data_IF_038161063143
#
_entry.id   IF_038161063143
#
_cell.length_a   1.000
_cell.length_b   1.000
_cell.length_c   1.000
_cell.angle_alpha   90.00
_cell.angle_beta   90.00
_cell.angle_gamma   90.00
#
_symmetry.space_group_name_H-M   'P 1'
#
loop_
_entity.id
_entity.type
_entity.pdbx_description
1 polymer ?
#
# COMPACT_ATOMS: atom_id res chain seq x y z
N UNK A 1 1.36 3.82 19.49
CA UNK A 1 0.50 3.50 18.80
C UNK A 1 0.66 3.65 17.55
N UNK A 2 0.18 2.53 16.35
CA UNK A 2 0.47 2.79 14.64
C UNK A 2 2.19 3.03 14.47
N UNK A 3 2.98 3.14 14.89
CA UNK A 3 4.67 3.19 14.49
C UNK A 3 4.89 2.04 13.33
N UNK A 4 3.99 1.32 13.12
CA UNK A 4 4.18 0.31 12.19
C UNK A 4 3.19 0.71 10.64
N UNK A 5 2.47 1.54 10.84
CA UNK A 5 1.50 1.83 9.85
C UNK A 5 1.95 3.55 9.42
N UNK A 6 2.06 3.37 7.84
CA UNK A 6 2.46 4.51 6.95
C UNK A 6 1.42 4.85 6.14
N UNK A 7 1.11 6.31 6.04
CA UNK A 7 0.66 6.88 5.62
C UNK A 7 1.29 6.92 3.87
N UNK A 8 0.41 7.11 2.83
CA UNK A 8 1.39 6.71 1.57
C UNK A 8 0.88 7.72 0.67
N UNK A 9 1.26 9.24 0.29
CA UNK A 9 0.26 10.06 -0.87
C UNK A 9 1.42 10.14 -1.67
N UNK A 10 0.46 9.57 -3.14
CA UNK A 10 0.48 9.81 -4.16
C UNK A 10 0.58 10.56 -5.05
N UNK A 11 1.70 11.08 -5.70
CA UNK A 11 1.49 12.49 -6.96
C UNK A 11 0.22 13.85 -6.43
N UNK A 12 0.25 14.14 -4.84
CA UNK A 12 -0.45 15.42 -4.56
C UNK A 12 0.13 16.33 -5.24
N UNK A 13 -1.15 16.97 -5.44
CA UNK A 13 -1.15 18.19 -6.16
C UNK A 13 -1.14 19.31 -5.52
N UNK A 14 -1.98 19.62 -4.20
CA UNK A 14 -2.17 20.16 -3.84
C UNK A 14 -1.04 20.22 -2.39
N UNK A 15 -0.16 21.17 -1.75
CA UNK A 15 0.38 21.02 -1.15
C UNK A 15 -0.19 21.78 0.55
N UNK A 16 -1.44 21.96 0.25
CA UNK A 16 -2.30 22.17 1.69
C UNK A 16 -2.84 20.67 1.59
N UNK A 17 -3.21 19.86 1.56
CA UNK A 17 -4.35 18.49 1.07
C UNK A 17 -2.38 17.79 2.51
N UNK A 18 -1.17 18.09 2.19
CA UNK A 18 -0.41 17.65 2.85
C UNK A 18 -0.38 18.24 4.12
N UNK A 19 -0.07 19.35 4.19
CA UNK A 19 -0.14 19.66 5.43
C UNK A 19 -1.70 19.21 6.71
N UNK A 20 -2.81 19.34 5.90
CA UNK A 20 -4.00 18.89 6.32
C UNK A 20 -4.00 17.41 6.48
N UNK A 21 -3.16 16.67 5.78
CA UNK A 21 -3.30 15.34 6.25
C UNK A 21 -2.10 15.04 7.70
N UNK A 22 -1.00 15.56 7.43
CA UNK A 22 -0.31 16.20 8.83
C UNK A 22 -0.94 16.21 10.09
N UNK A 23 -1.95 17.00 10.06
CA UNK A 23 -2.94 17.61 11.00
C UNK A 23 -3.60 16.18 11.55
N UNK A 24 -4.25 15.29 10.65
CA UNK A 24 -5.74 14.25 10.40
C UNK A 24 -4.58 13.16 11.24
N UNK A 25 -3.19 13.01 10.81
CA UNK A 25 -2.69 11.86 11.47
C UNK A 25 -1.99 12.48 12.78
N UNK A 26 -1.73 13.68 13.07
CA UNK A 26 -0.89 13.78 14.58
C UNK A 26 -2.16 13.26 15.38
N UNK A 27 -3.54 13.70 15.03
CA UNK A 27 -4.64 13.91 15.66
C UNK A 27 -5.16 12.52 16.01
N UNK A 28 -5.00 11.55 15.30
CA UNK A 28 -5.09 10.36 15.86
C UNK A 28 -3.73 9.33 15.84
N UNK A 29 -2.48 10.08 16.46
CA UNK A 29 -1.42 9.26 16.75
C UNK A 29 -0.37 8.43 15.56
N UNK A 30 -0.54 8.89 14.67
CA UNK A 30 -0.45 8.59 13.37
C UNK A 30 1.09 9.69 13.08
N UNK A 31 2.58 9.00 12.84
CA UNK A 31 3.27 9.56 12.91
C UNK A 31 4.31 9.57 11.38
N UNK A 32 3.97 8.46 11.09
CA UNK A 32 4.65 8.04 9.76
C UNK A 32 3.97 8.78 8.25
N UNK A 33 4.82 9.35 7.63
CA UNK A 33 4.38 9.79 5.99
C UNK A 33 5.47 9.75 5.04
N UNK A 34 5.10 9.17 4.16
CA UNK A 34 5.68 9.30 2.94
C UNK A 34 5.02 9.79 1.85
N UNK A 35 5.60 10.52 1.08
CA UNK A 35 5.39 11.56 -0.03
C UNK A 35 5.75 11.06 -1.33
N UNK A 36 5.06 10.46 -2.47
CA UNK A 36 5.50 10.05 -3.65
C UNK A 36 5.71 11.06 -4.85
N UNK A 37 6.44 11.45 -5.55
CA UNK A 37 6.47 12.63 -6.35
C UNK A 37 5.20 13.61 -6.08
N UNK A 38 5.38 14.24 -4.90
CA UNK A 38 4.45 15.81 -4.15
C UNK A 38 4.88 17.10 -5.47
N UNK A 39 3.36 17.44 -6.08
CA UNK A 39 3.98 18.48 -7.11
C UNK A 39 4.49 19.99 -6.56
N UNK A 40 4.72 20.04 -5.15
CA UNK A 40 5.20 20.90 -4.13
C UNK A 40 5.77 20.55 -3.19
N UNK A 41 6.69 20.21 -2.43
CA UNK A 41 7.01 19.81 -1.10
C UNK A 41 8.53 20.23 -1.20
N UNK A 42 8.87 20.41 0.14
CA UNK A 42 8.55 21.09 1.26
C UNK A 42 7.34 22.55 0.61
N UNK A 43 6.49 23.02 1.32
CA UNK A 43 5.59 24.18 0.85
C UNK A 43 5.29 25.04 2.53
N UNK A 44 5.32 26.17 1.99
CA UNK A 44 4.63 27.12 3.09
C UNK A 44 2.95 26.89 3.06
N UNK A 45 2.17 26.50 2.20
CA UNK A 45 0.93 26.44 2.48
C UNK A 45 0.89 24.91 3.29
N UNK A 46 1.44 23.84 3.04
CA UNK A 46 1.83 22.72 3.61
C UNK A 46 1.95 22.92 5.12
N UNK A 47 3.07 24.19 5.31
CA UNK A 47 2.81 24.21 7.15
C UNK A 47 2.16 25.49 7.29
N UNK A 48 1.17 26.07 7.19
CA UNK A 48 0.08 26.91 7.18
C UNK A 48 -0.99 25.44 7.40
N UNK A 49 -1.23 24.83 6.77
CA UNK A 49 -2.46 23.71 7.20
C UNK A 49 -2.06 23.17 7.98
N UNK A 50 -0.59 22.28 8.47
CA UNK A 50 -0.32 21.61 9.23
C UNK A 50 -0.72 21.97 10.95
N UNK A 51 -0.89 23.09 11.09
CA UNK A 51 -0.92 23.87 12.45
C UNK A 51 -0.89 23.09 13.67
N UNK A 52 0.43 23.49 14.02
CA UNK A 52 1.57 22.64 15.38
C UNK A 52 2.05 21.00 14.97
N UNK A 53 1.90 20.67 13.38
CA UNK A 53 2.44 19.35 13.44
C UNK A 53 3.13 19.25 12.23
N UNK A 54 4.57 20.30 12.09
CA UNK A 54 5.28 20.46 11.50
C UNK A 54 6.27 19.51 11.78
N UNK A 55 6.61 18.67 12.96
CA UNK A 55 7.00 17.27 13.37
C UNK A 55 6.70 16.35 12.08
N UNK A 56 5.57 16.08 11.95
CA UNK A 56 4.95 14.88 10.96
C UNK A 56 5.37 15.42 9.69
N UNK A 57 5.70 16.57 9.05
CA UNK A 57 5.97 17.06 8.03
C UNK A 57 7.35 17.32 7.56
N UNK A 58 8.58 17.49 8.48
CA UNK A 58 9.75 17.48 8.99
C UNK A 58 10.27 16.32 8.82
N UNK A 59 9.42 15.03 9.29
CA UNK A 59 9.78 13.53 9.20
C UNK A 59 9.70 13.51 7.89
N UNK A 60 8.91 13.75 6.99
CA UNK A 60 7.93 12.89 5.91
C UNK A 60 9.24 12.55 4.98
N UNK A 61 9.06 11.77 4.77
CA UNK A 61 9.62 10.61 3.48
C UNK A 61 9.57 11.25 2.47
N UNK A 62 10.11 11.67 1.61
CA UNK A 62 10.44 11.77 -0.07
C UNK A 62 10.89 10.47 -0.96
N UNK A 63 9.93 10.38 -2.09
CA UNK A 63 10.24 9.08 -2.95
C UNK A 63 9.91 9.64 -4.37
N UNK A 64 10.63 9.15 -5.00
CA UNK A 64 10.57 9.56 -6.84
C UNK A 64 9.24 8.83 -7.10
N UNK A 65 8.81 6.98 -6.95
CA UNK A 65 8.34 6.31 -7.40
C UNK A 65 7.47 5.66 -6.15
N UNK A 66 6.43 4.87 -6.36
CA UNK A 66 5.74 4.26 -5.57
C UNK A 66 6.40 2.70 -5.15
N UNK A 67 6.79 2.27 -6.09
CA UNK A 67 7.88 0.73 -5.65
C UNK A 67 8.86 1.13 -4.55
N UNK A 68 9.56 2.07 -4.61
CA UNK A 68 10.75 2.53 -3.58
C UNK A 68 9.96 3.03 -2.29
N UNK A 69 9.11 3.49 -2.11
CA UNK A 69 7.94 4.21 -0.60
C UNK A 69 7.44 2.78 -0.20
N UNK A 70 7.27 1.93 -0.63
CA UNK A 70 6.40 0.69 -0.28
C UNK A 70 7.69 -0.65 0.03
N UNK A 71 8.63 -0.48 -0.47
CA UNK A 71 9.54 -1.43 -0.32
C UNK A 71 10.19 -2.00 0.88
N UNK A 72 9.98 -1.41 1.85
CA UNK A 72 10.05 -1.46 3.32
C UNK A 72 8.98 -2.92 4.11
N UNK A 73 7.80 -2.23 3.29
CA UNK A 73 6.66 -2.86 3.94
C UNK A 73 6.25 -4.03 3.48
N UNK A 74 5.50 -4.51 4.36
CA UNK A 74 4.35 -6.09 4.60
C UNK A 74 3.15 -6.25 3.34
N UNK A 75 2.56 -5.40 3.70
CA UNK A 75 1.15 -4.79 3.10
C UNK A 75 1.02 -3.60 2.90
N UNK A 76 0.70 -3.25 1.39
CA UNK A 76 0.16 -2.71 0.95
C UNK A 76 -1.43 -1.71 0.67
N UNK A 77 -2.49 -1.18 1.42
CA UNK A 77 -3.65 -1.23 1.71
C UNK A 77 -3.75 0.09 0.11
N UNK A 78 -4.35 0.35 -0.55
CA UNK A 78 -5.00 1.52 -2.01
C UNK A 78 -6.22 2.01 -1.46
N UNK A 79 -6.34 3.44 -1.02
CA UNK A 79 -7.79 3.65 -0.76
C UNK A 79 -8.47 4.21 -2.28
N UNK A 80 -9.66 3.40 -2.68
CA UNK A 80 -10.29 3.97 -4.34
C UNK A 80 -11.48 4.33 -3.67
N UNK A 81 -12.26 5.38 -4.25
CA UNK A 81 -13.34 5.99 -4.54
C UNK A 81 -14.51 4.89 -5.36
N UNK A 82 -13.73 4.41 -6.16
CA UNK A 82 -14.13 3.51 -7.51
C UNK A 82 -14.04 1.94 -6.90
N UNK A 83 -15.06 1.62 -7.13
CA UNK A 83 -14.96 -0.24 -7.61
C UNK A 83 -14.56 -0.14 -9.15
N UNK A 84 -13.36 -0.54 -9.21
CA UNK A 84 -12.47 -1.09 -10.17
C UNK A 84 -12.35 -2.33 -10.51
N UNK A 85 -12.44 -2.81 -12.09
CA UNK A 85 -12.83 -4.12 -12.02
C UNK A 85 -11.07 -4.63 -11.82
N UNK A 86 -10.33 -3.95 -11.24
CA UNK A 86 -9.03 -4.49 -10.78
C UNK A 86 -9.39 -6.35 -9.85
N UNK A 87 -8.77 -6.99 -10.10
CA UNK A 87 -8.81 -8.58 -9.79
C UNK A 87 -8.17 -8.65 -8.68
N UNK A 88 -8.19 -7.25 -7.52
CA UNK A 88 -7.73 -6.89 -6.39
C UNK A 88 -8.81 -7.14 -5.64
N UNK A 89 -8.10 -7.90 -4.40
CA UNK A 89 -9.34 -8.30 -3.08
C UNK A 89 -9.56 -6.70 -2.71
N UNK A 90 -10.59 -6.24 -2.09
CA UNK A 90 -11.47 -5.99 -1.28
C UNK A 90 -11.62 -6.04 0.25
N UNK A 91 -11.72 -4.57 0.66
CA UNK A 91 -12.26 -5.15 2.01
C UNK A 91 -12.53 -3.92 2.79
N UNK A 92 -13.85 -4.37 3.20
CA UNK A 92 -14.39 -3.12 4.06
C UNK A 92 -13.82 -2.06 5.41
N UNK A 93 -13.87 -1.08 5.46
CA UNK A 93 -13.19 -0.34 6.43
C UNK A 93 -12.78 -1.30 7.64
N UNK A 94 -14.66 -1.80 8.36
CA UNK A 94 -14.09 -2.65 9.41
C UNK A 94 -13.04 -4.19 9.30
N UNK A 95 -12.73 -5.02 7.87
CA UNK A 95 -12.15 -5.33 7.83
C UNK A 95 -10.80 -5.01 7.66
N UNK A 96 -10.43 -3.79 7.42
CA UNK A 96 -8.82 -3.08 7.13
C UNK A 96 -8.56 -2.73 8.38
N UNK A 97 -9.67 -2.38 9.48
CA UNK A 97 -9.05 -1.76 10.90
C UNK A 97 -9.02 -3.07 11.35
N UNK A 98 -9.41 -3.95 11.27
CA UNK A 98 -9.67 -5.84 12.48
C UNK A 98 -8.21 -5.70 11.73
N UNK A 99 -7.89 -6.31 10.78
CA UNK A 99 -6.85 -6.41 10.51
C UNK A 99 -5.66 -6.00 10.12
N UNK A 100 -5.68 -3.90 10.18
CA UNK A 100 -4.65 -3.93 10.89
C UNK A 100 -3.90 -3.95 12.44
N UNK A 101 -5.18 -3.58 13.48
CA UNK A 101 -5.20 -4.20 14.90
C UNK A 101 -4.37 -4.72 15.40
N UNK A 102 -4.96 -6.43 14.73
CA UNK A 102 -4.43 -7.36 14.94
C UNK A 102 -2.95 -7.62 14.16
N UNK A 103 -2.44 -6.83 13.38
CA UNK A 103 -1.05 -7.35 12.66
C UNK A 103 -0.36 -6.21 13.13
N UNK A 104 -0.02 -5.81 14.27
CA UNK A 104 0.77 -4.89 14.94
C UNK A 104 1.94 -4.90 15.03
N UNK A 105 2.58 -6.13 14.47
CA UNK A 105 3.75 -6.74 14.34
C UNK A 105 4.76 -6.31 13.29
N UNK A 106 3.90 -5.91 11.79
CA UNK A 106 4.33 -5.93 10.39
C UNK A 106 4.23 -4.59 10.01
N UNK A 107 5.11 -4.28 8.86
CA UNK A 107 4.68 -2.85 8.49
C UNK A 107 3.63 -2.47 7.31
N UNK A 108 2.80 -1.61 7.55
CA UNK A 108 1.61 -1.67 6.52
C UNK A 108 1.56 -0.09 6.01
N UNK A 109 1.51 -0.23 4.78
CA UNK A 109 1.08 1.37 3.78
C UNK A 109 -0.21 1.57 3.45
N UNK A 110 -0.82 2.40 4.00
CA UNK A 110 -2.17 3.07 3.50
C UNK A 110 -1.65 4.10 2.97
N UNK A 111 -2.04 3.77 1.60
CA UNK A 111 -1.86 4.90 -0.07
C UNK A 111 -2.89 5.38 -0.61
N UNK A 112 -2.85 6.66 -0.88
CA UNK A 112 -3.84 7.71 -1.41
C UNK A 112 -3.04 8.13 -2.20
N UNK A 113 -4.21 7.89 -3.66
CA UNK A 113 -3.69 8.44 -4.99
C UNK A 113 -3.97 10.20 -4.52
N UNK A 114 -3.45 10.07 -5.65
CA UNK A 114 -3.96 11.51 -6.46
C UNK A 114 -5.64 12.65 -6.43
N UNK A 115 -5.43 13.55 -6.25
CA UNK A 115 -6.92 14.15 -5.35
C UNK A 115 -7.98 14.09 -6.68
N UNK A 116 -7.61 14.35 -7.78
CA UNK A 116 -8.70 14.66 -9.42
C UNK A 116 -8.55 12.58 -9.73
N UNK A 117 -7.54 11.93 -9.64
CA UNK A 117 -7.64 10.71 -10.29
C UNK A 117 -7.36 9.38 -9.42
N UNK A 118 -7.48 10.09 -8.49
CA UNK A 118 -7.47 8.76 -7.31
C UNK A 118 -5.67 7.72 -7.35
N UNK A 119 -5.33 6.76 -7.17
CA UNK A 119 -4.78 5.96 -7.97
C UNK A 119 -4.51 5.23 -8.84
N UNK A 120 -3.45 5.13 -9.96
CA UNK A 120 -3.60 4.38 -11.15
C UNK A 120 -3.94 3.17 -11.11
N UNK A 121 -4.17 2.63 -12.31
CA UNK A 121 -4.21 1.46 -12.77
C UNK A 121 -2.83 0.24 -11.86
N UNK A 122 -1.99 1.15 -12.51
CA UNK A 122 -0.52 0.47 -12.57
C UNK A 122 0.00 0.75 -10.29
N UNK A 123 -0.41 1.75 -10.05
CA UNK A 123 -0.48 1.79 -8.18
C UNK A 123 -1.33 1.03 -8.12
N UNK A 124 -2.54 0.97 -8.20
CA UNK A 124 -3.15 -0.50 -7.66
C UNK A 124 -2.80 -1.87 -8.09
N UNK A 125 -1.73 -2.02 -8.69
CA UNK A 125 -1.45 -3.32 -9.15
C UNK A 125 -0.24 -3.98 -7.91
N UNK A 126 0.16 -2.41 -7.48
CA UNK A 126 1.10 -2.92 -6.40
C UNK A 126 0.78 -3.38 -4.82
N UNK A 127 -0.64 -2.67 -4.39
CA UNK A 127 -1.38 -2.85 -3.65
C UNK A 127 -1.75 -4.20 -3.50
N UNK A 128 -1.89 -4.99 -2.11
CA UNK A 128 -2.50 -6.56 -1.61
C UNK A 128 -4.18 -6.03 -1.63
N UNK A 129 -4.75 -5.11 -1.32
CA UNK A 129 -5.80 -4.69 -0.78
C UNK A 129 -6.35 -3.20 -1.01
N UNK A 130 -7.70 -3.53 -1.97
CA UNK A 130 -8.21 -1.88 -2.00
C UNK A 130 -9.54 -1.58 -1.13
N UNK A 131 -9.20 -1.01 -0.06
CA UNK A 131 -10.56 -0.15 0.65
C UNK A 131 -10.67 1.24 0.17
N UNK A 132 -12.27 1.35 0.11
CA UNK A 132 -13.32 1.88 -0.49
C UNK A 132 -13.72 2.80 1.12
N UNK A 133 -14.29 4.01 0.76
CA UNK A 133 -14.80 4.55 2.21
C UNK A 133 -16.05 5.23 1.45
N UNK A 134 -17.32 4.42 2.62
CA UNK A 134 -18.33 4.50 2.13
C UNK A 134 -19.25 6.39 1.81
N UNK A 135 -18.97 6.24 1.09
CA UNK A 135 -19.80 7.95 0.65
C UNK A 135 -21.16 7.96 -0.12
N UNK A 136 -21.54 9.17 -0.25
CA UNK A 136 -23.15 9.24 -0.63
C UNK A 136 -22.62 8.79 -2.67
N UNK A 137 -23.99 8.25 -2.89
CA UNK A 137 -23.81 8.10 -4.70
C UNK A 137 -23.61 8.59 -5.40
N UNK A 138 -24.09 9.70 -4.99
CA UNK A 138 -24.48 11.03 -6.48
C UNK A 138 -22.90 11.98 -6.23
N UNK A 139 -21.91 11.76 -4.61
CA UNK A 139 -20.88 12.35 -5.20
C UNK A 139 -19.71 11.78 -3.99
N UNK A 140 -18.80 10.84 -4.69
CA UNK A 140 -18.09 9.36 -3.99
C UNK A 140 -16.67 10.04 -3.65
N UNK A 141 -16.26 11.62 -4.22
CA UNK A 141 -14.80 12.04 -4.31
C UNK A 141 -14.64 12.74 -3.14
N UNK A 142 -13.81 12.32 -1.62
CA UNK A 142 -13.68 13.07 -0.74
C UNK A 142 -12.29 13.53 -0.92
N UNK A 143 -11.92 15.17 -0.03
CA UNK A 143 -10.82 15.71 -0.07
C UNK A 143 -9.70 14.50 0.17
N UNK A 144 -8.17 14.67 -0.14
CA UNK A 144 -7.41 13.97 0.25
C UNK A 144 -7.23 14.15 1.73
N UNK A 145 -7.08 15.11 2.35
CA UNK A 145 -6.81 14.75 4.04
C UNK A 145 -8.04 14.48 4.77
N UNK A 146 -8.99 14.77 4.36
CA UNK A 146 -10.68 14.11 4.65
C UNK A 146 -10.60 13.00 4.30
N UNK A 147 -10.21 11.82 3.30
CA UNK A 147 -10.04 10.70 3.69
C UNK A 147 -9.25 9.98 4.65
N UNK A 148 -8.03 10.52 4.80
CA UNK A 148 -7.01 10.04 5.47
C UNK A 148 -8.03 10.54 7.02
N UNK A 149 -8.37 10.94 7.52
CA UNK A 149 -8.67 11.42 8.64
C UNK A 149 -9.97 10.47 9.12
N UNK A 150 -10.68 10.28 8.16
CA UNK A 150 -11.68 9.41 7.84
C UNK A 150 -10.90 8.43 8.51
N UNK A 151 -10.30 6.80 7.48
CA UNK A 151 -9.72 5.70 7.90
C UNK A 151 -8.73 6.01 9.35
N UNK A 152 -8.23 6.91 9.53
CA UNK A 152 -7.14 7.02 10.83
C UNK A 152 -7.99 7.17 11.77
N UNK A 153 -9.52 7.67 11.64
CA UNK A 153 -10.02 7.83 12.71
C UNK A 153 -10.78 6.57 13.32
N UNK A 154 -11.53 5.75 12.42
CA UNK A 154 -11.44 4.60 12.47
C UNK A 154 -10.95 3.34 13.17
N UNK A 155 -9.15 3.67 12.62
CA UNK A 155 -8.53 3.20 13.14
C UNK A 155 -7.93 3.18 14.65
N UNK A 156 -8.20 4.17 14.70
CA UNK A 156 -7.81 4.88 16.18
C UNK A 156 -9.20 4.60 17.16
N UNK A 157 -10.41 4.15 16.75
CA UNK A 157 -11.53 3.85 17.50
C UNK A 157 -11.65 2.78 17.79
N UNK A 158 -11.19 1.76 16.75
CA UNK A 158 -10.92 0.03 16.50
C UNK A 158 -9.69 0.33 17.92
N UNK A 159 -8.50 0.22 17.68
CA UNK A 159 -7.90 0.55 18.36
C UNK A 159 -8.15 0.52 19.88
N UNK A 160 -9.48 1.06 20.20
CA UNK A 160 -9.70 1.29 21.92
C UNK A 160 -10.84 0.34 21.83
N UNK A 161 -11.19 -0.46 20.99
CA UNK A 161 -12.12 -2.05 21.28
C UNK A 161 -10.73 -2.98 22.14
N UNK A 162 -11.32 -3.41 22.98
CA UNK A 162 -10.56 -4.89 23.22
C UNK A 162 -10.15 -5.88 22.47
N UNK A 163 -9.23 -6.03 22.09
CA UNK A 163 -9.13 -7.52 20.66
C UNK A 163 -9.50 -8.42 20.98
N UNK A 164 -10.18 -9.54 20.51
CA UNK A 164 -10.55 -10.63 20.13
C UNK A 164 -9.43 -11.35 19.62
N UNK A 165 -8.91 -12.14 21.22
CA UNK A 165 -7.60 -12.77 21.52
C UNK A 165 -7.71 -14.11 20.37
N UNK A 166 -7.01 -14.22 19.70
CA UNK A 166 -6.49 -15.35 19.09
C UNK A 166 -6.42 -15.31 17.60
N UNK A 167 -5.48 -14.26 17.11
CA UNK A 167 -4.95 -14.47 15.27
C UNK A 167 -3.26 -15.06 15.65
N UNK A 168 -3.33 -16.05 15.42
CA UNK A 168 -2.08 -16.87 15.01
C UNK A 168 -0.96 -15.23 13.98
N UNK A 169 0.03 -15.02 14.64
CA UNK A 169 0.93 -14.28 14.30
C UNK A 169 1.24 -14.80 12.77
N UNK A 170 0.69 -14.21 11.86
CA UNK A 170 0.81 -14.30 10.34
C UNK A 170 2.52 -13.51 10.02
N UNK A 171 3.54 -13.40 9.67
CA UNK A 171 4.55 -12.99 9.29
C UNK A 171 4.84 -12.99 7.63
N UNK A 172 3.98 -12.06 7.05
CA UNK A 172 3.89 -11.87 5.40
C UNK A 172 5.46 -11.29 5.24
N UNK A 173 5.59 -11.81 3.94
CA UNK A 173 7.01 -11.41 3.37
C UNK A 173 7.29 -9.89 3.23
N UNK A 174 8.28 -9.35 2.83
CA UNK A 174 7.86 -7.59 2.54
C UNK A 174 7.83 -7.70 0.96
N UNK A 175 7.12 -6.39 0.65
CA UNK A 175 6.79 -5.94 -1.08
C UNK A 175 8.32 -6.06 -1.59
N UNK A 176 9.67 -6.42 -0.95
CA UNK A 176 10.76 -6.53 -1.90
C UNK A 176 11.09 -8.03 -1.97
N UNK A 177 11.16 -8.73 -1.08
CA UNK A 177 11.04 -10.13 -1.38
C UNK A 177 10.08 -10.79 -2.25
N UNK A 178 8.60 -10.66 -2.20
CA UNK A 178 7.62 -10.48 -2.79
C UNK A 178 7.92 -10.67 -4.40
N UNK A 179 8.46 -8.99 -4.62
CA UNK A 179 8.86 -8.47 -5.85
C UNK A 179 9.75 -9.21 -6.77
N UNK A 180 10.95 -9.04 -5.80
CA UNK A 180 12.18 -10.38 -6.06
C UNK A 180 11.67 -11.86 -6.75
N UNK A 181 10.82 -12.49 -5.73
CA UNK A 181 10.13 -13.61 -6.68
C UNK A 181 9.72 -13.62 -7.54
N UNK A 182 8.36 -12.51 -7.54
CA UNK A 182 7.83 -12.21 -8.76
C UNK A 182 8.41 -12.34 -10.23
N UNK A 183 9.63 -11.34 -9.99
CA UNK A 183 10.25 -10.74 -11.30
C UNK A 183 11.50 -12.51 -11.53
N UNK A 184 11.48 -13.04 -10.63
CA UNK A 184 12.44 -14.34 -10.78
C UNK A 184 11.61 -15.15 -11.85
N UNK A 185 10.66 -15.39 -11.36
CA UNK A 185 9.41 -16.22 -11.62
C UNK A 185 8.98 -15.65 -13.35
N UNK A 186 8.91 -14.58 -13.46
CA UNK A 186 8.39 -13.90 -14.78
C UNK A 186 9.80 -14.21 -15.96
N UNK A 187 10.81 -14.05 -15.57
CA UNK A 187 12.32 -14.28 -15.89
C UNK A 187 12.27 -16.43 -16.36
N UNK A 188 12.30 -16.96 -15.30
CA UNK A 188 12.16 -18.19 -16.09
C UNK A 188 10.94 -18.62 -17.12
N UNK A 189 9.65 -18.00 -16.82
CA UNK A 189 8.54 -18.08 -17.81
C UNK A 189 8.78 -17.82 -19.07
N UNK A 190 9.94 -16.39 -19.28
CA UNK A 190 9.96 -16.08 -20.05
C UNK A 190 11.22 -16.72 -20.94
N UNK A 191 12.14 -17.46 -20.17
CA UNK A 191 13.29 -18.26 -20.86
C UNK A 191 12.52 -19.73 -21.42
N UNK A 192 11.34 -20.51 -20.49
CA UNK A 192 10.80 -21.25 -21.23
C UNK A 192 9.69 -21.43 -21.95
N UNK A 193 9.56 -19.63 -22.76
CA UNK A 193 8.82 -19.31 -23.86
C UNK A 193 7.27 -19.40 -23.12
N UNK A 194 6.91 -19.50 -21.98
CA UNK A 194 5.77 -19.56 -21.46
C UNK A 194 4.90 -18.00 -21.49
N UNK A 195 5.92 -17.16 -21.03
CA UNK A 195 5.47 -15.60 -21.59
C UNK A 195 6.36 -15.55 -22.81
N UNK A 196 5.64 -15.01 -23.50
CA UNK A 196 5.93 -14.66 -25.28
C UNK A 196 5.71 -13.25 -25.08
N UNK A 197 6.07 -11.98 -26.53
CA UNK A 197 5.62 -10.77 -26.92
C UNK A 197 4.31 -10.90 -27.26
N UNK A 198 3.43 -11.68 -27.50
CA UNK A 198 1.81 -11.73 -27.55
C UNK A 198 1.31 -11.43 -26.30
N UNK A 199 2.07 -12.36 -25.17
CA UNK A 199 0.67 -12.21 -23.99
C UNK A 199 1.46 -11.70 -22.73
N UNK A 200 2.85 -11.05 -22.87
CA UNK A 200 3.81 -10.68 -21.64
C UNK A 200 2.83 -9.71 -20.87
N UNK A 201 2.33 -8.59 -21.32
CA UNK A 201 1.81 -7.50 -20.18
C UNK A 201 0.70 -8.67 -19.78
N UNK A 202 -0.47 -8.92 -20.29
CA UNK A 202 -1.47 -9.83 -19.78
C UNK A 202 -0.99 -11.17 -18.62
N UNK A 203 -0.49 -11.72 -19.17
CA UNK A 203 0.29 -12.95 -18.00
C UNK A 203 1.12 -11.84 -16.68
N UNK A 204 1.61 -11.34 -16.91
CA UNK A 204 3.00 -10.67 -15.85
C UNK A 204 1.72 -9.54 -14.93
N UNK A 205 0.49 -9.04 -15.69
CA UNK A 205 -0.12 -8.88 -14.49
C UNK A 205 -0.99 -9.76 -13.81
N UNK A 206 -1.13 -10.76 -14.71
CA UNK A 206 -2.16 -11.99 -13.37
C UNK A 206 -1.63 -12.78 -13.00
N UNK A 207 -0.13 -12.58 -13.09
CA UNK A 207 0.80 -13.48 -12.27
C UNK A 207 1.20 -12.17 -10.82
N UNK A 208 1.86 -10.91 -11.00
CA UNK A 208 1.47 -9.80 -9.78
C UNK A 208 0.14 -10.08 -8.98
N UNK A 209 -0.90 -9.88 -9.72
CA UNK A 209 -2.20 -10.04 -9.16
C UNK A 209 -2.38 -11.29 -8.13
N UNK A 210 -1.46 -12.44 -8.77
CA UNK A 210 -2.12 -13.54 -8.32
C UNK A 210 -1.21 -13.47 -7.13
N UNK A 211 -0.09 -13.43 -6.96
CA UNK A 211 1.12 -13.51 -5.41
C UNK A 211 0.96 -12.48 -4.64
N UNK A 212 0.23 -11.06 -5.06
CA UNK A 212 0.03 -10.21 -4.30
C UNK A 212 -1.04 -10.54 -3.21
N UNK A 213 -2.64 -11.03 -3.79
CA UNK A 213 -3.23 -12.00 -3.16
C UNK A 213 -3.07 -13.04 -2.26
N UNK A 214 -1.90 -13.65 -2.40
CA UNK A 214 -1.61 -14.89 -1.64
C UNK A 214 -1.20 -14.85 -0.15
N UNK A 215 -0.82 -13.62 -0.09
CA UNK A 215 -0.10 -13.26 1.66
C UNK A 215 1.02 -14.51 2.10
N UNK A 216 1.75 -14.10 0.83
CA UNK A 216 3.07 -15.45 1.23
C UNK A 216 3.82 -15.06 2.07
N UNK A 217 4.23 -15.97 3.18
CA UNK A 217 4.99 -15.58 4.32
C UNK A 217 6.46 -15.32 3.24
N UNK A 218 7.36 -15.31 4.51
CA UNK A 218 8.72 -15.15 3.82
C UNK A 218 9.35 -16.55 3.55
N UNK A 219 8.81 -17.73 4.77
CA UNK A 219 9.58 -19.15 4.30
C UNK A 219 9.03 -19.43 3.24
N UNK A 220 7.89 -18.97 2.87
CA UNK A 220 7.25 -19.26 1.33
C UNK A 220 7.91 -19.29 0.19
N UNK A 221 7.96 -18.12 0.17
CA UNK A 221 8.82 -17.08 -0.47
C UNK A 221 10.23 -17.46 -0.61
N UNK A 222 11.34 -17.88 0.40
CA UNK A 222 12.27 -19.04 0.02
C UNK A 222 11.87 -20.38 -0.58
N UNK A 223 11.14 -21.13 -0.16
CA UNK A 223 10.68 -21.93 -1.05
C UNK A 223 10.86 -22.20 -2.09
N UNK A 224 9.98 -20.92 -2.74
CA UNK A 224 9.44 -20.68 -4.23
C UNK A 224 10.66 -20.14 -5.15
N UNK A 225 11.51 -19.50 -4.26
CA UNK A 225 12.89 -19.11 -4.75
C UNK A 225 14.00 -20.82 -4.88
N UNK A 226 14.05 -21.15 -4.04
CA UNK A 226 14.56 -22.71 -4.14
C UNK A 226 13.98 -23.44 -5.25
N UNK A 227 12.79 -23.86 -5.57
CA UNK A 227 12.02 -24.11 -6.81
C UNK A 227 12.09 -23.48 -8.01
N UNK A 228 12.71 -22.08 -7.90
CA UNK A 228 12.95 -21.82 -9.55
C UNK A 228 14.48 -21.81 -9.77
N UNK A 229 15.14 -21.85 -8.37
CA UNK A 229 16.72 -21.80 -8.61
C UNK A 229 17.00 -23.29 -9.09
N UNK A 230 16.59 -24.29 -8.21
CA UNK A 230 16.48 -26.12 -9.25
C UNK A 230 16.06 -26.00 -10.49
N UNK A 231 14.98 -25.16 -10.96
CA UNK A 231 14.38 -25.33 -12.37
C UNK A 231 15.74 -24.69 -13.41
N UNK A 232 16.06 -23.74 -12.83
CA UNK A 232 17.16 -22.53 -13.84
C UNK A 232 18.54 -23.76 -13.73
N UNK A 233 18.97 -24.39 -12.67
CA UNK A 233 20.25 -25.23 -12.67
C UNK A 233 19.93 -26.55 -13.77
N UNK A 234 19.04 -26.88 -14.26
CA UNK A 234 18.55 -28.20 -15.43
C UNK A 234 18.45 -27.29 -16.36
N UNK A 235 18.09 -26.20 -16.44
CA UNK A 235 17.37 -25.38 -17.89
C UNK A 235 18.91 -24.91 -18.54
N UNK A 236 19.97 -24.75 -17.42
CA UNK A 236 21.44 -24.55 -18.19
C UNK A 236 22.47 -25.82 -18.42
N UNK A 237 21.87 -26.86 -18.48
CA UNK A 237 22.54 -28.02 -18.75
C UNK A 237 22.22 -28.96 -19.94
#
# INVERSE_FOLDING_TARGET
MFSNVHIVLVNTSHPGNIGSTARAMKTMGFKNLSLVSPKEFPSMKADALAVGCSDILDKAKLFTDLPSAIEGSNINIGLSARSRRASIPSMSIKECTTYIVNNNNININLIFGNESSGLSNEELLVCDYIVSLPTHNDYTSLNLSAAVQILTYELYKSSNQTPDINVKQFKPASSKERNYFIQSLISLLEHTNFITSKNHISLTKKIHILFNKSNLEKEEVNMLMGIISSINKKLKK
#
